data_IF_812343466496
#
_entry.id   IF_812343466496
#
_cell.length_a   1.000
_cell.length_b   1.000
_cell.length_c   1.000
_cell.angle_alpha   90.00
_cell.angle_beta   90.00
_cell.angle_gamma   90.00
#
_symmetry.space_group_name_H-M   'P 1'
#
loop_
_entity.id
_entity.type
_entity.pdbx_description
1 polymer ?
#
# COMPACT_ATOMS: atom_id res chain seq x y z
N UNK A 1 16.83 14.66 13.65
CA UNK A 1 15.41 14.97 12.41
C UNK A 1 15.08 13.79 12.19
N UNK A 2 13.61 13.19 12.55
CA UNK A 2 12.74 12.33 11.96
C UNK A 2 12.48 12.60 10.37
N UNK A 3 13.42 11.89 9.29
CA UNK A 3 13.56 12.36 8.16
C UNK A 3 12.02 12.31 7.77
N UNK A 4 11.30 11.61 8.09
CA UNK A 4 9.45 11.38 7.14
C UNK A 4 8.80 11.79 8.04
N UNK A 5 8.86 12.86 8.92
CA UNK A 5 7.33 13.17 9.81
C UNK A 5 6.04 13.33 9.17
N UNK A 6 5.40 12.31 9.65
CA UNK A 6 3.67 12.69 9.27
C UNK A 6 3.58 11.81 7.70
N UNK A 7 4.90 11.00 7.30
CA UNK A 7 4.21 10.15 6.41
C UNK A 7 4.31 8.78 7.66
N UNK A 8 3.78 7.68 6.43
CA UNK A 8 3.22 6.35 6.91
C UNK A 8 2.52 5.43 6.14
N UNK A 9 3.14 4.28 5.88
CA UNK A 9 2.53 3.32 4.86
C UNK A 9 1.85 2.38 5.82
N UNK A 10 0.52 1.93 5.14
CA UNK A 10 -0.13 0.66 6.31
C UNK A 10 -0.38 -0.33 5.14
N UNK A 11 -0.47 -1.70 5.24
CA UNK A 11 -0.50 -3.01 4.68
C UNK A 11 -1.62 -2.85 5.44
N UNK A 12 -2.92 -3.62 4.88
CA UNK A 12 -4.00 -4.63 5.11
C UNK A 12 -4.28 -5.67 4.68
N UNK A 13 -3.75 -7.18 5.37
CA UNK A 13 -4.36 -8.28 5.07
C UNK A 13 -5.55 -8.60 5.30
N UNK A 14 -6.14 -9.43 4.16
CA UNK A 14 -7.44 -10.42 4.26
C UNK A 14 -7.26 -11.70 4.31
N UNK A 15 -8.08 -12.29 4.44
CA UNK A 15 -8.89 -13.96 4.72
C UNK A 15 -9.80 -14.13 3.70
N UNK A 16 -10.45 -13.25 2.99
CA UNK A 16 -11.56 -13.26 2.25
C UNK A 16 -11.32 -13.96 0.97
N UNK A 17 -12.17 -15.26 0.45
CA UNK A 17 -12.26 -15.76 -0.25
C UNK A 17 -12.60 -14.39 -1.76
N UNK A 18 -13.02 -13.86 -1.83
CA UNK A 18 -13.31 -12.63 -2.66
C UNK A 18 -12.06 -12.27 -3.69
N UNK A 19 -11.38 -12.24 -2.54
CA UNK A 19 -9.62 -11.72 -2.94
C UNK A 19 -8.53 -12.47 -3.07
N UNK A 20 -9.16 -13.97 -3.24
CA UNK A 20 -8.30 -14.94 -3.43
C UNK A 20 -7.64 -15.53 -2.37
N UNK A 21 -7.57 -15.15 -1.09
CA UNK A 21 -7.15 -15.11 0.12
C UNK A 21 -7.71 -16.88 0.62
N UNK A 22 -8.35 -17.84 0.14
CA UNK A 22 -8.83 -19.09 0.67
C UNK A 22 -7.62 -19.51 0.96
N UNK A 23 -7.76 -20.08 2.60
CA UNK A 23 -6.41 -20.68 3.35
C UNK A 23 -5.42 -20.25 3.43
N UNK A 24 -5.65 -18.98 2.95
CA UNK A 24 -3.94 -17.65 2.85
C UNK A 24 -4.64 -16.88 4.07
N UNK A 25 -3.84 -15.71 4.08
CA UNK A 25 -3.80 -14.12 4.15
C UNK A 25 -3.44 -13.83 2.90
N UNK A 26 -3.97 -12.72 2.15
CA UNK A 26 -2.88 -11.57 1.17
C UNK A 26 -3.10 -10.06 1.84
N UNK A 27 -2.13 -9.69 1.12
CA UNK A 27 -2.11 -7.89 0.89
C UNK A 27 -2.93 -7.70 -0.05
N UNK A 28 -4.18 -7.07 0.37
CA UNK A 28 -5.27 -6.53 -0.71
C UNK A 28 -4.88 -5.13 -0.41
N UNK A 29 -4.46 -4.09 0.35
CA UNK A 29 -4.22 -3.09 0.46
C UNK A 29 -2.79 -2.09 0.81
N UNK A 30 -2.25 -1.32 0.33
CA UNK A 30 -1.40 -0.41 0.47
C UNK A 30 -2.12 1.06 0.65
N UNK A 31 -2.04 1.47 1.47
CA UNK A 31 -2.05 2.79 1.92
C UNK A 31 -0.82 3.91 1.87
N UNK A 32 -0.65 5.23 1.33
CA UNK A 32 0.18 6.15 1.64
C UNK A 32 -0.47 7.11 2.57
N UNK A 33 0.25 7.66 3.29
CA UNK A 33 -0.16 9.17 3.78
C UNK A 33 1.18 9.81 3.45
N UNK A 34 1.38 10.72 3.03
CA UNK A 34 2.27 11.66 2.90
C UNK A 34 1.69 13.20 3.05
N UNK A 35 2.26 13.88 4.72
CA UNK A 35 2.63 15.18 4.92
C UNK A 35 3.22 15.78 4.22
N UNK A 36 2.88 16.54 3.01
CA UNK A 36 4.23 17.51 2.81
C UNK A 36 4.58 18.66 2.81
N UNK A 37 3.39 19.62 3.45
CA UNK A 37 3.63 20.41 4.49
C UNK A 37 4.60 20.33 5.70
N UNK A 38 4.34 18.82 6.21
CA UNK A 38 5.30 18.46 7.49
C UNK A 38 7.22 17.86 6.84
N UNK A 39 7.13 18.34 5.85
CA UNK A 39 8.44 17.96 4.83
C UNK A 39 8.77 18.51 3.70
N UNK A 40 8.41 19.64 3.96
CA UNK A 40 8.63 20.95 2.88
C UNK A 40 10.53 21.44 2.16
N UNK A 41 11.32 21.05 3.68
CA UNK A 41 12.48 20.62 3.89
C UNK A 41 12.79 19.55 2.84
N UNK A 42 12.30 18.49 2.39
CA UNK A 42 12.67 17.56 1.45
C UNK A 42 12.05 17.46 -0.21
N UNK A 43 10.48 17.95 0.24
CA UNK A 43 9.98 18.27 -0.50
C UNK A 43 9.93 19.84 -1.20
N UNK A 44 10.64 21.01 -1.92
CA UNK A 44 10.96 22.15 -1.42
C UNK A 44 9.75 22.58 -2.49
N UNK A 45 8.97 21.85 -3.87
CA UNK A 45 7.91 22.44 -4.59
C UNK A 45 6.92 21.68 -4.41
N UNK A 46 6.52 21.08 -3.04
CA UNK A 46 5.66 20.33 -3.09
C UNK A 46 4.18 20.83 -2.53
N UNK A 47 2.86 20.50 -2.46
CA UNK A 47 1.59 21.32 -2.55
C UNK A 47 1.48 21.16 -1.27
N UNK A 48 0.56 22.48 -0.53
CA UNK A 48 0.63 22.60 1.14
C UNK A 48 -0.44 21.68 1.84
N UNK A 49 -0.09 20.44 1.02
CA UNK A 49 -1.38 19.55 1.85
C UNK A 49 -0.73 18.19 1.66
N UNK A 50 -2.23 17.24 2.70
CA UNK A 50 -1.97 15.90 2.86
C UNK A 50 -2.70 15.27 1.69
N UNK A 51 -1.51 14.08 1.17
CA UNK A 51 -2.37 13.33 0.28
C UNK A 51 -2.33 11.60 0.69
N UNK A 52 -3.14 11.40 0.58
CA UNK A 52 -3.44 9.81 0.66
C UNK A 52 -3.48 8.76 -0.77
N UNK A 53 -2.53 8.31 -0.63
CA UNK A 53 -2.40 7.26 -2.11
C UNK A 53 -2.95 6.14 -1.25
N UNK A 54 -3.77 5.26 -2.06
CA UNK A 54 -4.23 3.68 -2.38
C UNK A 54 -4.90 3.64 -3.83
N UNK A 55 -4.79 2.81 -3.26
CA UNK A 55 -5.67 2.04 -4.67
C UNK A 55 -6.88 1.52 -4.13
N UNK A 56 -8.33 1.70 -5.03
CA UNK A 56 -9.69 1.27 -4.41
C UNK A 56 -9.59 -0.09 -4.63
N UNK A 57 -10.07 -0.87 -3.71
CA UNK A 57 -10.49 -2.28 -3.33
C UNK A 57 -11.69 -2.68 -4.02
N UNK A 58 -11.53 -3.24 -5.65
CA UNK A 58 -12.48 -3.98 -6.50
C UNK A 58 -12.44 -5.24 -6.38
N UNK A 59 -13.48 -5.47 -5.74
CA UNK A 59 -13.72 -6.94 -5.46
C UNK A 59 -14.27 -7.84 -6.45
N UNK A 60 -14.24 -7.45 -7.71
CA UNK A 60 -14.76 -8.00 -9.21
C UNK A 60 -13.32 -8.07 -9.57
N UNK A 61 -12.30 -7.26 -9.37
CA UNK A 61 -11.03 -7.41 -9.85
C UNK A 61 -9.96 -7.34 -8.74
N UNK A 62 -9.44 -8.36 -8.56
CA UNK A 62 -8.49 -8.64 -7.43
C UNK A 62 -7.36 -7.79 -7.09
N UNK A 63 -7.24 -7.03 -6.70
CA UNK A 63 -5.70 -5.96 -6.93
C UNK A 63 -4.68 -6.90 -6.89
N UNK A 64 -4.13 -6.68 -7.81
CA UNK A 64 -2.35 -7.20 -8.37
C UNK A 64 -1.42 -7.41 -6.82
N UNK A 65 -1.60 -6.75 -6.10
CA UNK A 65 -1.20 -6.72 -4.73
C UNK A 65 -1.50 -8.22 -3.85
N UNK A 66 -2.35 -8.17 -4.14
CA UNK A 66 -3.33 -9.29 -3.44
C UNK A 66 -2.97 -10.77 -3.99
N UNK A 67 -2.49 -11.03 -5.41
CA UNK A 67 -1.52 -12.07 -5.81
C UNK A 67 -0.50 -12.11 -5.47
N UNK A 68 0.25 -11.37 -5.27
CA UNK A 68 1.78 -11.41 -5.27
C UNK A 68 2.05 -11.30 -3.77
N UNK A 69 1.64 -11.04 -2.95
CA UNK A 69 1.65 -11.08 -1.48
C UNK A 69 0.67 -11.63 -0.86
N UNK A 70 1.29 -12.85 -0.68
CA UNK A 70 0.00 -14.15 -0.06
C UNK A 70 1.14 -14.79 1.06
N UNK A 71 0.44 -15.67 1.93
CA UNK A 71 1.23 -16.99 2.62
C UNK A 71 -0.08 -17.57 2.89
N UNK A 72 0.26 -19.17 3.00
CA UNK A 72 -0.74 -19.97 4.18
C UNK A 72 -1.11 -19.61 5.25
N UNK A 73 -2.36 -19.57 5.88
CA UNK A 73 -2.12 -19.27 7.71
C UNK A 73 -1.23 -19.58 8.50
N UNK A 74 -0.69 -20.53 8.24
CA UNK A 74 0.50 -21.42 9.53
C UNK A 74 1.66 -21.31 8.80
N UNK A 75 2.04 -20.42 7.68
CA UNK A 75 3.25 -20.21 6.93
C UNK A 75 3.74 -18.68 7.34
N UNK A 76 5.25 -18.03 6.71
CA UNK A 76 5.43 -16.70 6.67
C UNK A 76 5.88 -16.58 5.63
N UNK A 77 5.38 -15.23 4.81
CA UNK A 77 6.31 -15.06 3.37
C UNK A 77 7.67 -14.47 3.90
N UNK A 78 8.68 -14.79 2.72
CA UNK A 78 9.89 -14.31 2.82
C UNK A 78 10.14 -13.76 1.58
N UNK A 79 10.27 -12.80 0.66
CA UNK A 79 11.12 -11.94 -0.10
C UNK A 79 12.18 -11.29 0.04
N UNK A 80 13.61 -11.72 -0.73
CA UNK A 80 14.48 -10.42 -0.56
C UNK A 80 14.42 -9.50 -1.80
N UNK A 81 14.06 -10.51 -2.78
CA UNK A 81 13.74 -9.49 -4.31
C UNK A 81 12.68 -8.28 -4.06
N UNK A 82 13.18 -7.28 -4.53
CA UNK A 82 12.34 -6.03 -4.60
C UNK A 82 10.98 -6.22 -5.21
N UNK A 83 10.08 -5.79 -4.76
CA UNK A 83 8.67 -5.97 -5.25
C UNK A 83 7.67 -4.30 -5.62
N UNK A 84 7.27 -3.97 -6.71
CA UNK A 84 7.10 -3.01 -6.84
C UNK A 84 5.80 -3.14 -7.60
N UNK A 85 4.92 -1.97 -6.81
CA UNK A 85 3.34 -1.86 -6.48
C UNK A 85 2.69 -0.70 -7.40
N UNK A 86 1.73 -0.70 -8.04
CA UNK A 86 0.94 0.77 -8.80
C UNK A 86 -0.08 0.87 -7.17
N UNK A 87 -0.29 1.79 -6.43
CA UNK A 87 -0.84 2.02 -5.53
C UNK A 87 -1.61 3.32 -5.61
N UNK A 88 -1.53 3.86 -6.65
CA UNK A 88 -2.48 5.13 -7.29
C UNK A 88 -2.27 5.24 -8.62
N UNK A 89 -2.83 4.96 -9.50
CA UNK A 89 -2.69 4.78 -11.30
C UNK A 89 -3.26 6.31 -11.82
N UNK A 90 -4.13 7.31 -10.48
CA UNK A 90 -4.79 8.37 -10.93
C UNK A 90 -3.70 9.62 -11.10
N UNK A 91 -3.33 10.09 -11.78
CA UNK A 91 -2.56 11.04 -12.21
C UNK A 91 -3.26 12.28 -11.40
N UNK A 92 -4.12 12.01 -10.99
CA UNK A 92 -5.18 13.73 -10.81
C UNK A 92 -5.72 14.14 -9.64
N UNK A 93 -5.77 12.79 -8.97
CA UNK A 93 -6.25 12.21 -7.39
C UNK A 93 -5.36 11.18 -6.34
#
# INVERSE_FOLDING_TARGET
MRQYQGWSVRFAFTTDSRLNAVGEFALYQVNVTANYPATKALFTNAPDSVYHYFQPVDLKNVPAVADSIYAHLNKSLSCTAAQKFIINSDPKK
#
